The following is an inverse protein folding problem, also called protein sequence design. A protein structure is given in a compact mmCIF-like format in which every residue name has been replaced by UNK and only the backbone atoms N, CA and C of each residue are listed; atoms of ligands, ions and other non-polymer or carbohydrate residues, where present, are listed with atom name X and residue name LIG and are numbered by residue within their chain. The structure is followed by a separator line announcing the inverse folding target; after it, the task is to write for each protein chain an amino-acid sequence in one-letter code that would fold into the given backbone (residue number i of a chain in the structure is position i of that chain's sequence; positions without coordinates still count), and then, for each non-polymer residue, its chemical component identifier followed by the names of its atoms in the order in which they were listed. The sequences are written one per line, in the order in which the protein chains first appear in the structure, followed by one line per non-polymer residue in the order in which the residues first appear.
data_IF_531797477648
#
_entry.id   IF_531797477648
#
_cell.length_a   1.000
_cell.length_b   1.000
_cell.length_c   1.000
_cell.angle_alpha   90.00
_cell.angle_beta   90.00
_cell.angle_gamma   90.00
#
_symmetry.space_group_name_H-M   'P 1'
#
loop_
_entity.id
_entity.type
_entity.pdbx_description
1 polymer ?
#
# COMPACT_ATOMS: atom_id res chain seq x y z
N UNK A 1 7.62 3.87 21.07
CA UNK A 1 8.37 2.52 20.80
C UNK A 1 7.01 1.56 19.51
N UNK A 2 8.60 0.84 18.45
CA UNK A 2 7.68 0.21 17.65
C UNK A 2 6.96 -0.82 17.84
N UNK A 3 5.93 -1.48 16.54
CA UNK A 3 5.73 -3.22 16.99
C UNK A 3 6.71 -3.89 16.74
N UNK A 4 6.90 -4.64 17.77
CA UNK A 4 7.72 -5.68 18.11
C UNK A 4 7.10 -7.32 17.58
N UNK A 5 6.28 -7.48 17.34
CA UNK A 5 5.38 -9.11 17.09
C UNK A 5 6.21 -9.65 16.36
N UNK A 6 6.63 -9.33 15.19
CA UNK A 6 7.64 -9.93 14.18
C UNK A 6 8.98 -9.55 14.14
N UNK A 7 9.67 -10.62 15.14
CA UNK A 7 11.28 -10.46 15.47
C UNK A 7 12.18 -10.66 13.80
N UNK A 8 11.67 -11.18 12.93
CA UNK A 8 12.48 -11.22 12.00
C UNK A 8 12.16 -9.93 10.91
N UNK A 9 11.46 -9.30 11.06
CA UNK A 9 10.76 -8.24 10.49
C UNK A 9 12.05 -6.81 11.81
N UNK A 10 11.62 -7.08 12.97
CA UNK A 10 12.47 -6.15 13.42
C UNK A 10 14.31 -6.15 13.21
N UNK A 11 14.37 -6.78 13.28
CA UNK A 11 15.96 -7.43 12.79
C UNK A 11 16.21 -6.93 11.49
N UNK A 12 15.72 -7.25 10.22
CA UNK A 12 15.67 -6.91 9.44
C UNK A 12 15.31 -5.40 9.41
N UNK A 13 14.91 -4.85 10.08
CA UNK A 13 15.20 -2.87 9.58
C UNK A 13 16.18 -2.66 10.43
N UNK A 14 16.39 -3.30 11.58
CA UNK A 14 17.71 -2.87 12.36
C UNK A 14 19.17 -2.85 11.75
N UNK A 15 19.16 -4.36 11.03
CA UNK A 15 20.24 -4.36 9.51
C UNK A 15 20.30 -3.26 8.79
N UNK A 16 18.96 -3.09 8.19
CA UNK A 16 18.84 -1.73 7.31
C UNK A 16 19.13 -0.72 7.76
N UNK A 17 18.99 -0.23 8.64
CA UNK A 17 19.53 0.98 9.16
C UNK A 17 21.03 0.95 9.71
N UNK A 18 21.46 0.28 10.15
CA UNK A 18 23.25 0.46 10.34
C UNK A 18 24.35 0.15 9.04
N UNK A 19 23.54 -0.74 8.31
CA UNK A 19 25.01 -1.50 7.62
C UNK A 19 24.10 -1.55 6.05
N UNK A 20 23.30 -1.82 5.46
CA UNK A 20 22.57 -2.45 4.29
C UNK A 20 21.46 -1.17 4.00
N UNK A 21 22.00 -0.25 3.84
CA UNK A 21 21.64 1.09 3.19
C UNK A 21 21.72 1.08 1.62
N UNK A 22 20.96 1.68 0.68
CA UNK A 22 21.18 1.46 -0.62
C UNK A 22 22.32 2.67 -1.26
N UNK A 23 23.07 2.33 -1.92
CA UNK A 23 23.80 3.23 -3.09
C UNK A 23 23.32 4.54 -3.17
N UNK A 24 23.47 5.90 -2.69
CA UNK A 24 23.08 7.18 -2.70
C UNK A 24 22.74 7.30 -2.02
N UNK A 25 22.14 6.72 -0.98
CA UNK A 25 21.01 7.01 -0.04
C UNK A 25 22.06 6.43 1.63
N UNK A 26 23.35 6.90 1.96
CA UNK A 26 24.09 6.10 2.98
C UNK A 26 23.68 7.35 3.74
N UNK A 27 23.24 8.33 3.47
CA UNK A 27 23.23 9.36 4.32
C UNK A 27 21.70 9.54 5.18
N UNK A 28 21.22 8.90 4.54
CA UNK A 28 19.51 9.30 4.96
C UNK A 28 19.22 8.71 6.18
N UNK A 29 18.40 8.76 7.17
CA UNK A 29 17.88 8.73 8.50
C UNK A 29 16.70 7.55 8.17
N UNK A 30 17.52 6.38 8.38
CA UNK A 30 16.20 4.79 7.37
C UNK A 30 15.33 4.78 8.51
N UNK A 31 13.56 5.38 8.15
CA UNK A 31 12.61 5.33 9.05
C UNK A 31 12.86 3.41 10.01
N UNK A 32 12.75 2.75 8.64
CA UNK A 32 12.54 1.08 9.69
C UNK A 32 12.08 0.84 10.62
N UNK A 33 10.64 1.33 10.89
CA UNK A 33 9.93 0.99 11.38
C UNK A 33 8.84 1.33 11.18
N UNK A 34 7.18 0.24 12.05
CA UNK A 34 6.32 -0.24 11.20
C UNK A 34 5.69 1.49 10.54
N UNK A 35 5.60 1.24 9.20
CA UNK A 35 4.99 2.27 7.94
C UNK A 35 3.64 2.33 8.46
N UNK A 36 2.98 3.69 8.90
CA UNK A 36 1.81 4.49 9.24
C UNK A 36 0.83 4.78 8.04
N UNK A 37 -0.52 4.51 7.64
CA UNK A 37 -1.02 4.51 6.98
C UNK A 37 -1.36 6.32 6.76
N UNK A 38 -1.55 6.51 5.37
CA UNK A 38 -1.34 8.35 5.15
C UNK A 38 -2.48 8.71 4.60
N UNK A 39 -2.87 9.85 5.01
CA UNK A 39 -4.57 10.15 4.44
C UNK A 39 -5.61 10.26 5.42
N UNK A 40 -5.98 10.76 5.40
CA UNK A 40 -7.66 11.00 6.64
C UNK A 40 -8.36 9.61 6.48
N UNK A 41 -8.70 9.73 7.87
CA UNK A 41 -9.47 8.70 8.16
C UNK A 41 -10.97 9.12 7.54
N UNK A 42 -11.30 10.09 7.25
CA UNK A 42 -13.12 10.49 6.80
C UNK A 42 -12.61 9.91 5.02
N UNK A 43 -11.97 9.65 4.35
CA UNK A 43 -11.59 9.48 3.09
C UNK A 43 -12.73 8.62 2.70
N UNK A 44 -13.27 8.63 1.20
CA UNK A 44 -13.83 7.59 0.67
C UNK A 44 -13.20 6.12 0.11
N UNK A 45 -11.77 6.63 -0.11
CA UNK A 45 -11.15 5.09 -0.63
C UNK A 45 -9.88 5.25 0.26
N UNK A 46 -9.89 3.66 0.36
CA UNK A 46 -8.78 3.05 0.87
C UNK A 46 -7.89 2.20 -0.22
N UNK A 47 -6.75 2.57 -0.37
CA UNK A 47 -5.44 1.81 -1.50
C UNK A 47 -4.64 1.04 -0.54
N UNK A 48 -4.64 0.02 -0.89
CA UNK A 48 -3.91 -1.31 0.00
C UNK A 48 -3.13 -1.91 -0.76
N UNK A 49 -1.47 -2.15 -0.34
CA UNK A 49 -0.66 -2.40 -0.90
C UNK A 49 -0.43 -3.99 -0.25
N UNK A 50 0.98 -4.65 -0.25
CA UNK A 50 1.08 -5.70 0.71
C UNK A 50 1.86 -5.59 1.54
N UNK A 51 3.09 -4.50 1.28
CA UNK A 51 4.26 -4.36 2.32
C UNK A 51 4.75 -3.45 1.92
N UNK A 52 5.87 -2.33 2.61
CA UNK A 52 6.85 -0.92 2.39
C UNK A 52 7.39 -2.08 1.34
N UNK A 53 8.45 -1.31 0.65
CA UNK A 53 9.72 -1.38 -0.02
C UNK A 53 11.09 -1.37 0.87
N UNK A 54 12.06 -1.54 0.79
CA UNK A 54 13.21 -1.58 1.75
C UNK A 54 13.56 -0.25 2.07
N UNK A 55 13.80 0.11 0.51
CA UNK A 55 14.48 1.42 0.33
C UNK A 55 13.63 2.40 -0.52
N UNK A 56 11.89 2.10 -0.13
CA UNK A 56 11.01 2.94 -0.29
C UNK A 56 10.23 3.41 0.77
N UNK A 57 9.36 3.06 0.68
CA UNK A 57 8.18 3.25 1.84
C UNK A 57 9.22 3.14 3.75
N UNK A 58 9.81 1.90 3.27
CA UNK A 58 10.61 1.24 4.71
C UNK A 58 12.07 2.37 4.56
N UNK A 59 12.26 3.07 4.00
CA UNK A 59 13.53 4.03 4.11
C UNK A 59 12.56 5.30 4.74
N UNK A 60 11.20 5.70 4.00
CA UNK A 60 10.83 7.38 3.81
C UNK A 60 9.91 7.20 5.40
N UNK A 61 9.36 6.52 5.31
CA UNK A 61 7.58 6.35 6.61
C UNK A 61 6.98 6.44 5.80
N UNK A 62 6.79 6.45 4.83
CA UNK A 62 5.12 7.06 3.89
C UNK A 62 5.14 5.99 3.28
N UNK A 63 3.91 5.23 3.18
CA UNK A 63 3.49 4.38 1.93
C UNK A 63 3.61 4.35 0.76
N UNK A 64 4.26 3.55 -0.09
CA UNK A 64 4.51 4.13 -1.52
C UNK A 64 5.27 5.38 -2.04
N UNK A 65 6.41 5.84 -0.76
CA UNK A 65 7.13 6.94 -1.17
C UNK A 65 8.52 6.18 -1.50
N UNK A 66 9.15 7.03 -2.21
CA UNK A 66 10.24 6.52 -2.60
C UNK A 66 11.44 5.15 -3.35
N UNK A 67 9.75 5.10 -4.29
CA UNK A 67 10.20 3.94 -5.37
C UNK A 67 9.89 3.73 -6.20
N UNK A 68 9.80 3.14 -7.30
CA UNK A 68 8.99 3.63 -8.58
C UNK A 68 7.47 3.22 -8.75
N UNK A 69 7.06 2.06 -7.97
CA UNK A 69 5.38 1.62 -7.72
C UNK A 69 4.66 3.48 -6.78
N UNK A 70 5.47 4.16 -6.47
CA UNK A 70 5.14 4.85 -5.55
C UNK A 70 5.20 6.20 -6.52
N UNK A 71 5.95 6.72 -7.61
CA UNK A 71 6.29 7.50 -8.63
C UNK A 71 4.65 7.43 -9.70
N UNK A 72 4.60 5.76 -9.88
CA UNK A 72 3.27 5.90 -10.65
C UNK A 72 2.17 6.02 -9.79
N UNK A 73 1.67 5.76 -8.44
CA UNK A 73 0.53 5.97 -8.01
C UNK A 73 0.49 6.93 -7.31
N UNK A 74 1.50 8.17 -7.16
CA UNK A 74 0.99 9.64 -6.91
C UNK A 74 1.27 10.66 -8.26
N UNK A 75 1.78 9.91 -8.95
CA UNK A 75 1.20 10.43 -10.61
C UNK A 75 0.01 10.24 -10.92
N UNK A 76 -0.54 8.91 -10.87
CA UNK A 76 -2.19 8.90 -11.02
C UNK A 76 -3.01 9.38 -10.06
N UNK A 77 -2.45 9.62 -9.01
CA UNK A 77 -3.41 10.46 -7.90
C UNK A 77 -3.75 11.89 -8.10
N UNK A 78 -2.61 12.25 -8.49
CA UNK A 78 -2.51 14.16 -8.80
C UNK A 78 -3.51 13.95 -10.16
N UNK A 79 -3.00 13.55 -10.98
CA UNK A 79 -4.15 13.64 -12.20
C UNK A 79 -5.54 13.35 -11.75
N UNK A 80 -5.80 12.78 -10.99
CA UNK A 80 -6.78 12.51 -10.85
C UNK A 80 -7.47 13.33 -9.61
N UNK A 81 -6.87 14.14 -8.85
CA UNK A 81 -7.22 15.09 -8.33
C UNK A 81 -7.20 14.56 -6.41
N UNK A 82 -6.79 13.74 -5.78
CA UNK A 82 -6.61 13.06 -5.11
C UNK A 82 -5.34 13.41 -4.54
N UNK A 83 -4.16 13.90 -4.97
CA UNK A 83 -3.23 14.61 -4.52
C UNK A 83 -2.96 15.98 -4.82
N UNK A 84 -1.77 16.66 -4.09
CA UNK A 84 -1.74 18.14 -3.84
C UNK A 84 -0.30 17.95 -4.83
N UNK A 85 0.40 16.28 -4.79
CA UNK A 85 1.42 16.81 -6.13
C UNK A 85 1.75 15.07 -6.68
N UNK A 86 2.10 15.56 -7.78
CA UNK A 86 2.65 14.21 -8.34
C UNK A 86 4.07 13.40 -7.59
N UNK A 87 4.93 14.25 -6.90
CA UNK A 87 5.85 13.04 -6.55
C UNK A 87 5.87 13.21 -5.15
N UNK A 88 6.29 11.95 -4.55
CA UNK A 88 6.35 11.55 -3.10
C UNK A 88 7.56 11.05 -2.53
N UNK A 89 8.34 12.08 -1.90
CA UNK A 89 9.93 11.92 -2.05
C UNK A 89 10.98 11.67 -0.27
N UNK A 90 9.46 12.36 0.47
CA UNK A 90 9.71 11.60 2.27
C UNK A 90 8.50 12.16 3.04
N UNK A 91 7.96 11.95 4.15
CA UNK A 91 7.28 11.82 4.91
C UNK A 91 7.12 13.17 5.41
N UNK A 92 7.67 14.68 5.23
CA UNK A 92 7.49 15.60 5.36
C UNK A 92 7.97 16.13 4.47
N UNK A 93 7.39 16.63 3.13
CA UNK A 93 7.80 16.88 1.80
C UNK A 93 6.18 17.65 1.34
N UNK A 94 4.77 18.02 2.55
CA UNK A 94 4.15 18.74 2.59
C UNK A 94 3.12 18.30 1.16
N UNK A 95 3.58 16.84 1.08
CA UNK A 95 1.91 15.98 0.43
C UNK A 95 1.23 15.81 0.97
N UNK A 96 -0.34 16.09 0.49
CA UNK A 96 -1.13 15.78 0.81
C UNK A 96 -2.17 15.23 0.05
N UNK A 97 -3.01 14.36 0.51
CA UNK A 97 -4.17 13.60 0.10
C UNK A 97 -5.34 13.85 0.28
N UNK A 98 -6.16 13.98 -0.57
CA UNK A 98 -7.99 14.37 -0.64
C UNK A 98 -8.45 13.33 -1.15
N UNK A 99 -9.63 13.02 0.22
CA UNK A 99 -10.78 12.00 -0.19
C UNK A 99 -10.03 10.87 -0.03
N UNK A 100 -8.43 10.50 0.00
CA UNK A 100 -7.88 9.00 -0.05
C UNK A 100 -7.15 8.85 1.33
N UNK A 101 -7.08 7.43 1.44
CA UNK A 101 -6.24 6.83 2.57
C UNK A 101 -5.02 5.44 1.94
N UNK A 102 -4.00 5.77 2.19
CA UNK A 102 -3.26 4.48 1.83
C UNK A 102 -2.32 3.84 2.76
N UNK A 103 -2.54 2.62 2.66
CA UNK A 103 -1.75 1.24 3.86
C UNK A 103 -1.25 0.18 3.11
N UNK A 104 -0.63 -0.25 3.78
CA UNK A 104 0.01 -1.73 3.82
C UNK A 104 -0.85 -2.87 4.43
N UNK A 105 -1.04 -4.42 4.12
CA UNK A 105 -1.26 -4.94 4.74
C UNK A 105 -0.30 -5.65 5.02
N UNK A 106 0.68 -5.87 5.04
CA UNK A 106 2.00 -5.70 6.52
C UNK A 106 2.55 -4.46 6.53
N UNK A 107 2.61 -3.82 7.71
CA UNK A 107 3.07 -2.59 8.28
C UNK A 107 5.26 -2.51 8.07
N UNK A 108 5.74 -3.31 7.90
CA UNK A 108 6.94 -3.34 7.87
C UNK A 108 7.44 -3.91 6.57
N UNK A 109 8.60 -3.44 6.16
CA UNK A 109 9.38 -4.07 5.01
C UNK A 109 9.94 -5.21 5.27
N UNK A 110 9.53 -6.51 4.43
CA UNK A 110 9.98 -7.73 4.98
C UNK A 110 11.01 -7.92 3.76
N UNK A 111 12.23 -8.90 4.09
CA UNK A 111 12.95 -9.47 2.96
C UNK A 111 12.45 -9.54 1.47
N UNK A 112 13.41 -9.67 0.43
CA UNK A 112 12.85 -9.54 -0.78
C UNK A 112 11.34 -9.29 -0.94
N UNK A 113 10.75 -8.27 -0.57
CA UNK A 113 9.39 -7.90 -0.31
C UNK A 113 8.49 -9.14 -0.63
N UNK A 114 8.76 -10.12 0.49
CA UNK A 114 7.86 -11.33 0.53
C UNK A 114 7.54 -11.51 2.56
N UNK A 115 6.35 -10.98 2.83
CA UNK A 115 5.94 -11.35 4.53
C UNK A 115 5.84 -12.89 4.38
N UNK A 116 6.20 -12.84 5.29
CA UNK A 116 5.84 -14.69 6.32
C UNK A 116 4.36 -14.61 6.89
N UNK A 117 3.79 -15.98 6.31
CA UNK A 117 2.41 -15.71 6.78
C UNK A 117 2.27 -15.42 8.48
N UNK A 118 2.54 -15.96 9.06
CA UNK A 118 2.94 -15.55 10.81
C UNK A 118 2.61 -13.77 10.57
N UNK A 119 3.32 -12.79 9.76
CA UNK A 119 3.57 -11.65 9.90
C UNK A 119 2.24 -11.25 9.56
N UNK A 120 2.17 -11.64 7.80
CA UNK A 120 0.92 -10.95 7.45
C UNK A 120 -0.62 -11.57 8.74
N UNK A 121 -0.70 -12.66 9.47
CA UNK A 121 -1.69 -12.79 10.64
C UNK A 121 -1.38 -11.59 11.95
N UNK A 122 0.25 -11.58 12.33
CA UNK A 122 0.17 -10.64 13.32
C UNK A 122 0.33 -9.01 12.99
N UNK A 123 0.01 -8.82 11.25
CA UNK A 123 -0.40 -7.24 10.86
C UNK A 123 -1.81 -7.37 10.93
N UNK A 124 -2.76 -8.10 10.63
CA UNK A 124 -4.39 -8.45 10.18
C UNK A 124 -5.27 -7.47 10.88
N UNK A 125 -4.72 -7.51 11.96
CA UNK A 125 -5.83 -6.74 13.27
C UNK A 125 -5.44 -4.89 12.78
N UNK A 126 -4.59 -4.62 12.38
CA UNK A 126 -4.43 -3.39 12.50
C UNK A 126 -4.98 -3.39 10.80
N UNK A 127 -4.97 -3.72 10.02
CA UNK A 127 -5.69 -3.52 8.75
C UNK A 127 -7.19 -4.00 9.09
N UNK A 128 -7.95 -4.44 9.58
CA UNK A 128 -8.73 -4.64 10.11
C UNK A 128 -9.88 -2.90 10.81
N UNK A 129 -8.93 -3.10 11.68
CA UNK A 129 -8.83 -1.60 12.20
C UNK A 129 -9.07 -0.92 11.68
N UNK A 130 -8.34 -0.39 10.66
CA UNK A 130 -8.01 0.69 9.82
C UNK A 130 -9.39 0.67 8.48
N UNK A 131 -9.78 -0.42 8.10
CA UNK A 131 -11.45 -0.54 7.50
C UNK A 131 -12.66 -0.15 8.35
N UNK A 132 -12.35 -0.46 9.41
CA UNK A 132 -13.21 -0.09 10.47
C UNK A 132 -13.32 1.20 10.99
N UNK A 133 -12.27 1.73 10.98
CA UNK A 133 -12.85 3.36 11.39
C UNK A 133 -12.51 4.47 9.90
N UNK A 134 -12.93 4.05 8.99
CA UNK A 134 -13.09 4.32 7.86
C UNK A 134 -14.81 4.82 7.68
N UNK A 135 -15.44 5.33 8.19
CA UNK A 135 -17.13 5.31 8.23
C UNK A 135 -17.38 5.86 6.86
N UNK A 136 -16.83 6.60 6.13
CA UNK A 136 -17.26 6.68 4.72
C UNK A 136 -16.65 5.86 3.57
N UNK A 137 -16.02 4.83 3.68
CA UNK A 137 -15.52 4.03 2.37
C UNK A 137 -16.71 4.15 2.04
N UNK A 138 -16.10 3.47 0.65
CA UNK A 138 -16.87 3.51 -0.57
C UNK A 138 -16.34 2.22 -1.35
N UNK A 139 -14.86 2.42 -1.47
CA UNK A 139 -14.04 1.65 -2.42
C UNK A 139 -12.85 1.56 -1.59
N UNK A 140 -12.34 0.23 -1.84
CA UNK A 140 -11.20 -0.21 -1.54
C UNK A 140 -10.55 -1.10 -2.98
N UNK A 141 -9.16 -0.07 -3.09
CA UNK A 141 -8.17 -0.81 -3.60
C UNK A 141 -7.44 -1.29 -3.74
N UNK A 142 -7.53 -2.55 -3.89
CA UNK A 142 -5.96 -3.64 -3.55
C UNK A 142 -5.23 -3.87 -4.78
N UNK A 143 -4.00 -3.08 -4.35
CA UNK A 143 -2.65 -3.24 -5.93
C UNK A 143 -1.76 -4.02 -6.05
N UNK A 144 -2.35 -5.30 -6.43
CA UNK A 144 -1.88 -6.39 -6.71
C UNK A 144 -2.40 -7.48 -6.14
N UNK A 145 -2.52 -8.90 -6.62
CA UNK A 145 -3.08 -10.35 -6.33
C UNK A 145 -2.69 -11.00 -4.42
N UNK A 146 -1.31 -9.96 -4.09
CA UNK A 146 -1.15 -10.53 -2.66
C UNK A 146 -1.74 -9.74 -1.77
N UNK A 147 -2.18 -8.23 -2.21
CA UNK A 147 -2.68 -7.15 -1.17
C UNK A 147 -4.47 -7.46 -1.07
N UNK A 148 -4.72 -7.95 -2.45
CA UNK A 148 -6.12 -8.58 -2.83
C UNK A 148 -6.80 -9.75 -1.70
N UNK A 149 -5.71 -10.78 -1.70
CA UNK A 149 -5.90 -12.54 -0.92
C UNK A 149 -5.82 -11.86 0.52
N UNK A 150 -4.96 -10.52 1.10
CA UNK A 150 -4.78 -10.18 2.13
C UNK A 150 -6.06 -9.95 2.59
N UNK A 151 -6.61 -8.72 1.97
CA UNK A 151 -7.77 -8.13 2.38
C UNK A 151 -9.05 -9.15 2.24
N UNK A 152 -9.21 -9.67 1.27
CA UNK A 152 -10.42 -11.39 1.37
C UNK A 152 -10.16 -12.16 2.54
N UNK A 153 -9.51 -12.82 2.94
CA UNK A 153 -8.45 -13.42 4.21
C UNK A 153 -9.19 -12.38 5.38
N UNK A 154 -8.74 -11.26 5.60
CA UNK A 154 -9.16 -10.37 6.50
C UNK A 154 -10.47 -10.19 7.07
N UNK A 155 -11.80 -10.43 5.99
CA UNK A 155 -12.71 -9.83 6.17
C UNK A 155 -13.24 -11.72 6.28
N UNK A 156 -12.56 -12.54 6.58
CA UNK A 156 -12.91 -14.25 6.74
C UNK A 156 -13.65 -14.66 5.35
N UNK A 157 -13.49 -14.37 4.03
CA UNK A 157 -14.37 -15.03 2.92
C UNK A 157 -13.46 -15.70 1.80
N UNK A 158 -14.02 -16.82 1.11
CA UNK A 158 -13.21 -17.51 0.65
C UNK A 158 -13.03 -16.73 -0.48
N UNK A 159 -11.63 -16.87 -1.16
CA UNK A 159 -10.82 -16.36 -2.29
C UNK A 159 -10.95 -16.71 -3.22
N UNK A 160 -11.72 -18.00 -3.41
CA UNK A 160 -12.97 -18.82 -4.66
C UNK A 160 -13.81 -17.94 -5.44
N UNK A 161 -14.32 -17.34 -3.79
CA UNK A 161 -15.77 -16.43 -4.64
C UNK A 161 -15.76 -14.96 -5.35
N UNK A 162 -13.76 -14.37 -4.99
CA UNK A 162 -13.65 -13.18 -5.18
C UNK A 162 -12.17 -13.32 -6.05
N UNK A 163 -12.21 -13.60 -7.38
CA UNK A 163 -10.79 -14.03 -7.65
C UNK A 163 -10.30 -12.84 -8.67
N UNK A 164 -9.21 -12.58 -8.30
CA UNK A 164 -7.94 -11.30 -8.76
C UNK A 164 -8.08 -11.13 -10.38
N UNK A 165 -8.66 -10.25 -10.61
CA UNK A 165 -8.28 -9.95 -12.12
C UNK A 165 -7.99 -7.83 -12.06
N UNK A 166 -7.40 -7.65 -13.22
CA UNK A 166 -6.80 -6.36 -13.39
C UNK A 166 -8.90 -5.53 -13.49
N UNK A 167 -9.36 -4.35 -13.32
CA UNK A 167 -10.49 -3.89 -13.00
C UNK A 167 -11.39 -4.39 -12.73
N UNK A 168 -11.56 -5.87 -11.92
CA UNK A 168 -12.37 -6.79 -11.02
C UNK A 168 -13.24 -6.03 -10.06
N UNK A 169 -14.07 -5.62 -9.91
CA UNK A 169 -15.07 -5.03 -8.76
C UNK A 169 -15.82 -6.21 -8.03
N UNK A 170 -15.99 -6.32 -7.01
CA UNK A 170 -16.77 -7.00 -6.05
C UNK A 170 -17.34 -6.42 -5.23
N UNK A 171 -18.68 -6.88 -5.21
CA UNK A 171 -19.70 -6.64 -3.62
C UNK A 171 -19.20 -7.55 -3.39
N UNK A 172 -19.18 -6.90 -1.66
CA UNK A 172 -18.40 -8.15 -0.58
C UNK A 172 -19.85 -8.06 0.47
N UNK A 173 -19.74 -9.37 0.95
CA UNK A 173 -21.16 -9.11 1.75
C UNK A 173 -21.20 -8.50 3.00
N UNK A 174 -21.93 -7.91 3.27
CA UNK A 174 -21.95 -6.86 4.85
C UNK A 174 -21.61 -5.56 4.98
N UNK A 175 -20.83 -5.42 3.64
CA UNK A 175 -20.09 -4.44 3.28
C UNK A 175 -20.70 -2.76 2.15
N UNK A 176 -20.91 -2.04 2.25
CA UNK A 176 -21.34 -0.81 2.00
C UNK A 176 -20.27 -0.47 0.87
N UNK A 177 -19.14 -0.72 0.66
CA UNK A 177 -18.06 -0.44 -0.07
C UNK A 177 -17.96 -1.73 -1.06
N UNK A 178 -17.26 -1.30 -2.46
CA UNK A 178 -16.49 -2.36 -3.39
C UNK A 178 -15.14 -2.37 -3.27
N UNK A 179 -14.81 -3.37 -3.30
CA UNK A 179 -13.20 -4.20 -3.67
C UNK A 179 -13.21 -3.94 -5.03
N UNK A 180 -12.59 -3.06 -5.63
CA UNK A 180 -11.32 -2.69 -6.61
C UNK A 180 -10.23 -3.24 -6.77
N UNK A 181 -9.55 -4.16 -8.11
CA UNK A 181 -8.21 -4.48 -8.08
C UNK A 181 -7.52 -3.88 -8.84
N UNK A 182 -6.11 -3.84 -8.84
CA UNK A 182 -5.20 -3.23 -10.16
C UNK A 182 -4.07 -3.90 -10.33
N UNK A 183 -3.53 -4.43 -11.17
CA UNK A 183 -1.87 -5.04 -10.98
C UNK A 183 -1.05 -4.13 -10.37
N UNK A 184 -0.22 -4.69 -9.75
CA UNK A 184 0.42 -3.36 -8.82
C UNK A 184 1.56 -2.96 -9.77
N UNK A 185 1.87 -1.37 -9.45
CA UNK A 185 2.56 -0.27 -10.38
C UNK A 185 3.75 -0.94 -10.56
N UNK A 186 4.47 -1.83 -10.20
CA UNK A 186 5.42 -1.81 -10.27
C UNK A 186 6.56 -1.66 -11.21
N UNK A 187 7.74 -1.93 -11.58
CA UNK A 187 8.73 -1.29 -12.35
C UNK A 187 8.56 -3.12 -13.02
N UNK A 188 8.62 -4.03 -13.09
CA UNK A 188 8.22 -5.27 -13.77
C UNK A 188 7.03 -5.22 -14.29
N UNK A 189 5.96 -4.38 -13.81
CA UNK A 189 4.61 -4.69 -14.79
C UNK A 189 4.45 -3.90 -15.39
N UNK A 190 5.14 -2.70 -15.17
CA UNK A 190 4.81 -1.46 -16.40
C UNK A 190 6.02 -1.47 -17.75
N UNK A 191 6.96 -2.36 -17.19
CA UNK A 191 8.23 -2.85 -18.09
C UNK A 191 7.64 -3.72 -19.43
N UNK A 192 7.07 -4.45 -18.81
CA UNK A 192 6.52 -5.92 -19.40
C UNK A 192 4.98 -5.50 -19.83
N UNK A 193 4.55 -4.59 -19.64
CA UNK A 193 3.43 -3.62 -20.59
C UNK A 193 2.49 -4.44 -20.00
N UNK A 194 2.23 -5.40 -19.13
CA UNK A 194 1.09 -6.18 -18.54
C UNK A 194 -0.16 -5.22 -17.52
N UNK A 195 0.65 -3.69 -16.97
CA UNK A 195 0.32 -3.20 -16.56
C UNK A 195 0.91 -1.30 -17.35
N UNK A 196 -0.09 -0.75 -18.06
CA UNK A 196 0.33 0.26 -18.46
C UNK A 196 -0.09 1.21 -17.66
N UNK A 197 0.49 2.72 -17.71
CA UNK A 197 0.34 3.62 -17.05
C UNK A 197 -0.84 4.23 -17.33
N UNK A 198 -1.43 4.49 -18.44
CA UNK A 198 -3.05 4.66 -19.05
C UNK A 198 -4.06 4.01 -18.06
N UNK A 199 -3.79 2.59 -18.11
CA UNK A 199 -4.66 1.09 -17.48
C UNK A 199 -4.72 1.92 -16.44
N UNK A 200 -3.67 2.16 -15.92
CA UNK A 200 -3.67 2.48 -13.84
C UNK A 200 -4.47 3.82 -13.51
N UNK A 201 -4.10 5.07 -14.58
CA UNK A 201 -4.98 5.97 -14.36
C UNK A 201 -6.16 5.85 -14.48
N UNK A 202 -6.96 4.70 -15.68
CA UNK A 202 -8.12 4.84 -15.42
C UNK A 202 -8.80 4.30 -14.58
N UNK A 203 -8.06 3.19 -13.86
CA UNK A 203 -8.54 2.89 -12.71
C UNK A 203 -8.59 3.87 -11.72
N UNK A 204 -7.64 4.49 -11.01
CA UNK A 204 -7.70 5.98 -10.35
C UNK A 204 -8.67 6.44 -10.55
N UNK A 205 -9.10 6.87 -12.28
CA UNK A 205 -10.13 8.02 -11.83
C UNK A 205 -11.51 7.26 -11.52
N UNK A 206 -11.84 6.00 -12.25
CA UNK A 206 -13.51 5.43 -11.78
C UNK A 206 -13.33 5.56 -10.07
N UNK A 207 -12.26 5.67 -9.46
CA UNK A 207 -12.44 6.03 -7.80
C UNK A 207 -13.33 7.36 -7.29
N UNK A 208 -13.54 8.28 -8.08
CA UNK A 208 -14.07 9.28 -7.90
C UNK A 208 -15.73 9.43 -8.19
N UNK A 209 -16.13 8.56 -7.97
CA UNK A 209 -17.68 8.43 -8.51
C UNK A 209 -18.20 7.32 -7.72
#
# INVERSE_FOLDING_TARGET
MGCKKCPRLVEYASETKLNKRKDGFEIDDYWCKPVPSFGNLEAHVLIIGLAPGRHGAGRTGRPFTGDYAGEVLYKALHESGFSSSKKAVSIDDGLELDDVRIANAVRCAPPQNKPLQEEILNCRPYLIQEIEMMGNLKFVLALGNLAHKQLISSMKLRQTDFKFGHETIHTLPDKDWKLMNSYHPSRYNINTKRLTYQMFLEIIQKLTH
#
